data_IF_954952604937
#
_entry.id   IF_954952604937
#
_cell.length_a   1.000
_cell.length_b   1.000
_cell.length_c   1.000
_cell.angle_alpha   90.00
_cell.angle_beta   90.00
_cell.angle_gamma   90.00
#
_symmetry.space_group_name_H-M   'P 1'
#
loop_
_entity.id
_entity.type
_entity.pdbx_description
1 polymer ?
#
# COMPACT_ATOMS: atom_id res chain seq x y z
N UNK A 1 -7.74 -2.49 14.95
CA UNK A 1 -7.78 -1.64 14.80
C UNK A 1 -6.24 -1.11 14.09
N UNK A 2 -5.86 -0.62 13.23
CA UNK A 2 -4.60 -0.66 12.95
C UNK A 2 -4.48 1.13 13.13
N UNK A 3 -3.28 1.26 13.80
CA UNK A 3 -2.81 2.80 14.27
C UNK A 3 -1.60 3.35 13.51
N UNK A 4 -1.53 4.54 12.62
CA UNK A 4 -0.75 4.61 12.17
C UNK A 4 0.17 5.31 11.64
N UNK A 5 -0.18 6.05 13.44
CA UNK A 5 1.02 6.90 14.15
C UNK A 5 2.00 5.99 14.60
N UNK A 6 1.66 5.01 14.92
CA UNK A 6 2.40 3.81 15.61
C UNK A 6 3.53 3.06 14.11
N UNK A 7 3.04 2.91 13.21
CA UNK A 7 2.97 2.12 11.98
C UNK A 7 3.73 3.25 11.35
N UNK A 8 3.96 4.76 11.45
CA UNK A 8 4.47 5.83 10.78
C UNK A 8 6.07 5.98 11.82
N UNK A 9 6.33 5.38 12.86
CA UNK A 9 7.91 5.40 13.55
C UNK A 9 8.05 4.84 12.93
N UNK A 10 8.01 3.23 12.40
CA UNK A 10 8.92 2.55 11.84
C UNK A 10 9.28 2.69 11.25
N UNK A 11 9.18 3.51 9.99
CA UNK A 11 10.04 4.16 8.55
C UNK A 11 11.41 4.35 8.70
N UNK A 12 12.38 3.99 8.08
CA UNK A 12 13.80 4.48 8.22
C UNK A 12 13.71 5.81 7.99
N UNK A 13 14.83 6.26 9.17
CA UNK A 13 15.32 7.69 8.48
C UNK A 13 15.86 7.74 7.31
N UNK A 14 15.51 8.90 6.59
CA UNK A 14 16.11 9.42 5.73
C UNK A 14 16.82 11.02 5.58
N UNK A 15 17.64 11.09 4.94
CA UNK A 15 18.15 12.78 4.65
C UNK A 15 17.23 13.58 3.29
N UNK A 16 16.57 12.64 2.75
CA UNK A 16 15.43 12.86 1.45
C UNK A 16 14.19 12.92 2.04
N UNK A 17 13.15 13.66 1.21
CA UNK A 17 11.91 13.23 1.19
C UNK A 17 11.71 11.87 1.16
N UNK A 18 10.42 11.33 1.84
CA UNK A 18 9.84 9.91 1.26
C UNK A 18 10.05 9.61 0.03
N UNK A 19 8.76 10.74 -0.20
CA UNK A 19 8.55 10.68 -2.14
C UNK A 19 10.06 9.96 -3.13
N UNK A 20 11.31 10.15 -2.30
CA UNK A 20 12.24 10.38 -2.99
C UNK A 20 13.07 8.90 -2.52
N UNK A 21 13.03 8.81 -1.66
CA UNK A 21 13.91 7.75 -0.87
C UNK A 21 12.93 6.61 -0.73
N UNK A 22 11.86 6.58 -1.17
CA UNK A 22 10.76 5.08 -1.21
C UNK A 22 11.48 4.82 -2.89
N UNK A 23 12.02 5.41 -3.64
CA UNK A 23 11.98 5.41 -4.68
C UNK A 23 13.96 4.61 -4.57
N UNK A 24 14.28 4.34 -3.78
CA UNK A 24 15.40 3.57 -3.46
C UNK A 24 15.26 2.60 -2.88
N UNK A 25 15.78 1.39 -3.69
CA UNK A 25 15.56 -0.06 -3.09
C UNK A 25 15.99 -0.08 -1.72
N UNK A 26 17.10 0.34 -1.90
CA UNK A 26 17.99 -0.17 -0.17
C UNK A 26 16.97 0.55 0.75
N UNK A 27 16.15 1.69 0.94
CA UNK A 27 15.63 2.14 1.68
C UNK A 27 14.02 1.61 1.74
N UNK A 28 13.25 1.40 0.34
CA UNK A 28 12.28 0.90 0.23
C UNK A 28 12.48 -0.42 1.12
N UNK A 29 13.31 -1.41 0.84
CA UNK A 29 13.65 -2.85 1.38
C UNK A 29 13.76 -2.60 3.20
N UNK A 30 14.63 -1.58 3.59
CA UNK A 30 14.65 -1.74 4.93
C UNK A 30 13.35 -1.43 5.51
N UNK A 31 12.53 -0.42 4.85
CA UNK A 31 11.32 0.13 5.53
C UNK A 31 10.67 -0.76 5.27
N UNK A 32 10.25 -1.52 4.24
CA UNK A 32 9.21 -3.12 4.21
C UNK A 32 10.02 -4.05 5.15
N UNK A 33 10.76 -4.28 5.37
CA UNK A 33 11.59 -5.27 6.67
C UNK A 33 11.31 -4.82 8.03
N UNK A 34 11.40 -4.00 8.22
CA UNK A 34 11.01 -2.78 9.80
C UNK A 34 9.45 -3.30 9.85
N UNK A 35 8.98 -2.66 9.17
CA UNK A 35 7.14 -2.50 8.92
C UNK A 35 6.56 -4.36 9.26
N UNK A 36 6.92 -4.93 8.92
CA UNK A 36 6.57 -6.20 8.69
C UNK A 36 7.25 -7.17 9.69
N UNK A 37 8.25 -6.67 10.75
CA UNK A 37 9.02 -6.79 11.50
C UNK A 37 8.17 -6.59 12.69
N UNK A 38 7.56 -5.47 12.94
CA UNK A 38 6.53 -4.62 13.85
C UNK A 38 5.40 -5.21 14.13
N UNK A 39 5.01 -5.45 12.28
CA UNK A 39 3.84 -5.93 12.52
C UNK A 39 3.40 -7.36 13.10
N UNK A 40 4.54 -8.32 12.73
CA UNK A 40 4.82 -9.31 13.29
C UNK A 40 4.44 -9.69 14.93
N UNK A 41 5.43 -8.78 15.59
CA UNK A 41 5.81 -8.49 16.72
C UNK A 41 4.42 -7.77 17.57
N UNK A 42 3.58 -7.28 17.00
CA UNK A 42 1.92 -7.04 17.71
C UNK A 42 1.19 -7.94 16.88
N UNK A 43 1.27 -9.11 16.14
CA UNK A 43 0.16 -9.65 16.18
C UNK A 43 0.81 -11.49 15.87
N UNK A 44 1.67 -11.39 16.13
CA UNK A 44 2.53 -13.08 16.49
C UNK A 44 2.24 -13.68 15.40
N UNK A 45 2.45 -12.99 14.26
CA UNK A 45 2.50 -13.69 12.76
C UNK A 45 3.85 -13.43 12.24
N UNK A 46 4.70 -14.81 11.86
CA UNK A 46 5.88 -14.67 11.23
C UNK A 46 5.66 -14.87 9.33
N UNK A 47 6.31 -13.87 9.03
CA UNK A 47 6.51 -13.70 7.59
C UNK A 47 7.99 -14.35 7.51
N UNK A 48 8.00 -14.84 6.14
CA UNK A 48 9.14 -14.99 5.57
C UNK A 48 8.91 -14.10 4.42
N UNK A 49 9.86 -13.10 3.90
CA UNK A 49 10.22 -12.00 2.67
C UNK A 49 10.89 -13.09 1.69
N UNK A 50 10.17 -12.50 0.58
CA UNK A 50 11.16 -13.16 -0.98
C UNK A 50 11.37 -11.70 -1.52
N UNK A 51 12.87 -11.73 -1.24
CA UNK A 51 13.38 -10.80 -1.40
C UNK A 51 13.81 -10.22 -3.24
N UNK A 52 13.92 -11.58 -3.68
CA UNK A 52 13.45 -11.29 -5.72
C UNK A 52 12.29 -11.01 -6.01
N UNK A 53 11.20 -11.46 -5.69
CA UNK A 53 10.20 -10.85 -5.63
C UNK A 53 9.90 -9.24 -5.30
N UNK A 54 10.03 -8.70 -4.20
CA UNK A 54 10.02 -7.66 -3.49
C UNK A 54 10.69 -6.69 -4.62
N UNK A 55 12.44 -7.14 -4.98
CA UNK A 55 12.65 -6.37 -6.07
C UNK A 55 11.88 -6.24 -7.34
N UNK A 56 11.16 -7.50 -7.82
CA UNK A 56 10.55 -7.54 -9.03
C UNK A 56 9.34 -6.35 -8.70
N UNK A 57 8.48 -6.41 -7.66
CA UNK A 57 7.24 -5.32 -7.31
C UNK A 57 8.01 -4.20 -7.55
N UNK A 58 8.87 -4.07 -6.81
CA UNK A 58 9.63 -2.29 -6.65
C UNK A 58 9.88 -2.21 -8.11
N UNK A 59 10.65 -2.65 -9.02
CA UNK A 59 11.48 -2.52 -9.93
C UNK A 59 9.74 -1.76 -11.09
N UNK A 60 8.49 -3.31 -11.00
CA UNK A 60 7.56 -3.22 -11.64
C UNK A 60 6.93 -1.59 -11.34
N UNK A 61 6.42 -1.46 -10.26
CA UNK A 61 6.19 0.08 -9.61
C UNK A 61 6.64 1.00 -9.83
N UNK A 62 8.33 1.38 -9.88
CA UNK A 62 8.65 2.08 -11.05
C UNK A 62 8.58 3.20 -12.03
N UNK A 63 8.31 1.66 -12.94
CA UNK A 63 8.20 1.68 -13.90
C UNK A 63 6.74 2.29 -14.51
N UNK A 64 5.86 2.05 -13.70
CA UNK A 64 4.46 2.35 -13.80
C UNK A 64 4.17 3.44 -13.18
N UNK A 65 5.26 4.27 -12.30
CA UNK A 65 5.23 5.32 -12.41
C UNK A 65 5.59 6.16 -13.30
N UNK A 66 6.82 6.09 -13.42
CA UNK A 66 7.67 6.45 -15.03
C UNK A 66 6.56 6.89 -16.39
N UNK A 67 6.09 5.65 -16.40
CA UNK A 67 4.87 5.37 -17.52
C UNK A 67 3.61 6.43 -17.51
N UNK A 68 3.12 6.25 -16.61
CA UNK A 68 1.97 7.55 -16.10
C UNK A 68 2.12 8.93 -15.13
N UNK A 69 3.47 9.23 -15.02
CA UNK A 69 4.00 10.56 -14.97
C UNK A 69 3.42 11.73 -15.62
N UNK A 70 2.49 12.65 -15.31
CA UNK A 70 1.94 13.71 -15.47
C UNK A 70 3.26 14.93 -16.65
N UNK A 71 2.93 15.27 -17.61
CA UNK A 71 3.92 15.99 -18.06
C UNK A 71 3.39 17.92 -17.86
N UNK A 72 2.18 18.05 -16.97
CA UNK A 72 1.73 18.91 -16.44
C UNK A 72 2.05 19.05 -15.00
N UNK A 73 2.23 20.37 -14.67
CA UNK A 73 2.85 20.81 -13.10
C UNK A 73 1.85 20.64 -12.42
N UNK A 74 0.40 21.23 -12.69
CA UNK A 74 -0.92 21.19 -11.89
C UNK A 74 -1.60 19.39 -11.42
N UNK A 75 -1.27 18.78 -12.55
CA UNK A 75 -1.50 17.34 -12.21
C UNK A 75 -0.59 16.44 -10.62
N UNK A 76 0.29 17.16 -10.63
CA UNK A 76 1.62 16.63 -9.82
C UNK A 76 1.41 16.20 -8.62
N UNK A 77 0.33 16.90 -7.39
CA UNK A 77 -0.03 16.54 -6.07
C UNK A 77 -1.01 15.44 -6.24
N UNK A 78 -1.81 15.55 -7.11
CA UNK A 78 -2.72 14.14 -7.73
C UNK A 78 -2.20 12.81 -7.68
N UNK A 79 -1.12 12.99 -8.35
CA UNK A 79 -0.41 11.71 -9.07
C UNK A 79 0.55 11.28 -7.82
N UNK A 80 1.23 12.68 -7.11
CA UNK A 80 1.75 11.35 -5.81
C UNK A 80 0.96 11.07 -4.33
N UNK A 81 -0.66 11.60 -4.50
CA UNK A 81 -1.83 10.76 -3.97
C UNK A 81 -2.02 9.81 -4.64
N UNK A 82 -1.81 9.12 -5.98
CA UNK A 82 -1.88 8.34 -6.78
C UNK A 82 -0.77 7.23 -6.78
N UNK A 83 -0.17 7.38 -6.71
CA UNK A 83 1.20 6.84 -6.64
C UNK A 83 1.73 5.39 -5.90
N UNK A 84 0.97 5.49 -4.31
CA UNK A 84 0.87 4.21 -3.74
C UNK A 84 -0.22 3.10 -4.28
N UNK A 85 -0.93 3.76 -4.90
CA UNK A 85 -1.97 2.37 -5.56
C UNK A 85 -1.34 1.98 -6.77
N UNK A 86 -0.56 2.27 -7.35
CA UNK A 86 0.38 1.23 -8.57
C UNK A 86 1.22 0.71 -7.90
N UNK A 87 1.58 0.79 -6.28
CA UNK A 87 2.18 0.23 -5.47
C UNK A 87 1.70 -1.13 -4.72
N UNK A 88 0.72 -0.96 -4.17
CA UNK A 88 -0.07 -2.07 -3.89
C UNK A 88 -0.38 -3.09 -5.08
N UNK A 89 -1.08 -2.45 -6.26
CA UNK A 89 -1.38 -3.22 -7.76
C UNK A 89 -0.10 -4.19 -7.87
N UNK A 90 1.53 -3.66 -7.93
CA UNK A 90 2.45 -4.83 -8.01
C UNK A 90 2.84 -5.69 -6.93
N UNK A 91 2.14 -5.37 -5.66
CA UNK A 91 2.36 -6.13 -4.25
C UNK A 91 1.81 -7.31 -4.35
N UNK A 92 0.36 -7.18 -5.22
CA UNK A 92 -1.13 -7.78 -5.19
C UNK A 92 -0.47 -8.87 -6.15
N UNK A 93 -0.22 -8.33 -7.14
CA UNK A 93 0.44 -9.39 -8.56
C UNK A 93 1.22 -10.67 -8.14
N UNK A 94 2.16 -10.33 -7.12
CA UNK A 94 3.24 -11.57 -6.70
C UNK A 94 3.68 -11.53 -5.02
N UNK A 95 3.06 -11.25 -4.72
CA UNK A 95 2.66 -10.99 -3.03
C UNK A 95 4.41 -11.46 -2.55
N UNK A 96 5.72 -10.04 -1.99
CA UNK A 96 6.60 -11.10 -1.67
C UNK A 96 7.04 -11.53 -0.18
N UNK A 97 5.42 -11.83 0.23
CA UNK A 97 5.62 -12.01 1.70
C UNK A 97 4.86 -13.44 1.94
N UNK A 98 5.11 -14.13 3.11
CA UNK A 98 3.97 -15.20 3.17
C UNK A 98 3.95 -15.61 4.71
N UNK A 99 2.84 -15.68 5.22
CA UNK A 99 2.71 -15.98 6.73
C UNK A 99 3.35 -17.32 7.16
N UNK A 100 4.23 -17.34 7.84
CA UNK A 100 4.77 -18.72 8.10
C UNK A 100 4.16 -19.81 9.36
N UNK A 101 3.29 -18.97 10.41
CA UNK A 101 2.84 -19.31 11.85
C UNK A 101 1.93 -18.40 12.27
N UNK A 102 1.03 -19.41 12.19
CA UNK A 102 -0.47 -18.47 12.29
C UNK A 102 -0.94 -18.90 13.88
N UNK A 103 -0.36 -19.63 14.67
CA UNK A 103 -0.51 -20.12 15.48
C UNK A 103 -1.57 -19.13 16.90
N UNK A 104 -1.70 -17.87 16.29
CA UNK A 104 -1.83 -17.19 17.22
C UNK A 104 -2.82 -15.91 16.68
N UNK A 105 -3.49 -16.35 15.61
CA UNK A 105 -4.73 -15.85 14.79
C UNK A 105 -5.70 -16.50 15.39
N UNK A 106 -5.87 -16.48 16.53
CA UNK A 106 -7.13 -17.19 16.84
C UNK A 106 -8.75 -16.03 17.08
N UNK A 107 -8.73 -15.51 16.03
CA UNK A 107 -10.02 -14.39 15.72
C UNK A 107 -10.10 -14.99 14.31
N UNK A 108 -10.93 -15.41 13.99
CA UNK A 108 -10.87 -15.78 12.40
C UNK A 108 -11.79 -14.20 11.73
N UNK A 109 -12.73 -13.70 12.87
CA UNK A 109 -12.93 -12.68 12.41
C UNK A 109 -12.33 -10.99 12.21
N UNK A 110 -10.74 -10.99 12.30
CA UNK A 110 -10.24 -10.15 12.43
C UNK A 110 -9.82 -10.28 10.85
N UNK A 111 -9.27 -9.38 10.06
CA UNK A 111 -8.84 -8.74 9.06
C UNK A 111 -7.58 -8.97 8.31
N UNK A 112 -7.26 -8.93 9.56
CA UNK A 112 -5.22 -9.37 9.88
C UNK A 112 -5.01 -11.17 9.39
N UNK A 113 -6.19 -11.25 10.31
CA UNK A 113 -6.38 -12.76 10.77
C UNK A 113 -6.45 -13.37 8.92
N UNK A 114 -7.62 -12.97 8.07
CA UNK A 114 -8.06 -13.39 7.48
C UNK A 114 -7.21 -13.88 5.70
N UNK A 115 -6.29 -12.49 5.73
CA UNK A 115 -5.59 -12.23 4.52
C UNK A 115 -4.21 -11.69 5.41
N UNK A 116 -3.16 -11.89 6.24
CA UNK A 116 -2.20 -11.56 6.42
C UNK A 116 -1.31 -10.97 5.73
N UNK A 117 -0.82 -11.74 4.47
CA UNK A 117 -0.14 -10.69 3.56
C UNK A 117 -0.50 -9.64 2.84
N UNK A 118 -2.12 -10.01 2.30
CA UNK A 118 -2.60 -8.58 1.68
C UNK A 118 -2.93 -7.60 2.77
N UNK A 119 -2.92 -7.80 3.94
CA UNK A 119 -3.17 -6.83 5.32
C UNK A 119 -1.26 -5.49 4.95
N UNK A 120 -0.79 -6.33 5.63
CA UNK A 120 0.89 -6.38 5.41
C UNK A 120 1.39 -5.26 4.14
N UNK A 121 1.03 -5.80 3.07
CA UNK A 121 1.38 -5.47 2.18
C UNK A 121 0.31 -3.78 1.85
N UNK A 122 -0.99 -3.92 2.16
CA UNK A 122 -2.12 -3.23 1.94
C UNK A 122 -1.74 -1.24 3.06
N UNK A 123 -1.29 -1.95 4.17
CA UNK A 123 -0.97 -0.61 5.24
C UNK A 123 0.76 -0.34 5.45
N UNK A 124 1.47 -1.11 4.35
CA UNK A 124 2.90 -0.88 4.12
C UNK A 124 2.61 0.62 3.57
N UNK A 125 2.02 0.50 1.90
CA UNK A 125 1.31 1.27 0.97
C UNK A 125 0.77 2.52 2.15
N UNK A 126 -0.49 2.45 3.00
CA UNK A 126 -0.88 3.38 3.87
C UNK A 126 0.19 4.14 3.99
N UNK A 127 1.08 3.45 4.89
CA UNK A 127 1.78 3.90 6.02
C UNK A 127 3.20 4.65 4.83
N UNK A 128 3.47 3.86 3.81
CA UNK A 128 4.39 5.15 3.10
C UNK A 128 3.49 6.50 2.39
N UNK A 129 2.01 6.23 1.97
CA UNK A 129 1.05 7.32 1.62
C UNK A 129 1.49 8.16 2.62
N UNK A 130 0.99 7.71 3.56
CA UNK A 130 0.80 9.06 4.90
C UNK A 130 1.85 9.70 5.55
N UNK A 131 3.18 9.20 5.39
CA UNK A 131 4.63 9.58 5.62
C UNK A 131 4.46 10.81 4.41
N UNK A 132 4.54 10.50 3.36
CA UNK A 132 4.59 11.17 2.05
C UNK A 132 3.84 12.45 2.00
N UNK A 133 2.93 12.18 2.61
CA UNK A 133 1.40 13.18 2.47
C UNK A 133 1.66 14.17 3.67
N UNK A 134 2.00 14.13 5.07
CA UNK A 134 2.49 14.38 6.04
C UNK A 134 3.83 15.19 5.42
N UNK A 135 4.97 15.17 4.98
CA UNK A 135 6.42 16.12 4.59
C UNK A 135 6.38 16.64 3.49
N UNK A 136 4.82 16.39 1.98
CA UNK A 136 4.76 17.07 1.03
C UNK A 136 3.83 18.15 1.80
N UNK A 137 2.77 17.81 1.95
CA UNK A 137 1.60 18.82 1.51
C UNK A 137 1.23 18.88 3.37
N UNK A 138 2.18 18.69 4.24
CA UNK A 138 1.20 18.80 6.22
C UNK A 138 0.18 18.22 5.94
N UNK A 139 -0.28 17.39 5.55
CA UNK A 139 -1.67 16.71 5.62
C UNK A 139 -1.26 15.55 5.92
N UNK A 140 -2.80 15.29 6.91
CA UNK A 140 -3.13 14.20 7.89
C UNK A 140 -4.03 13.40 6.84
N UNK A 141 -3.63 11.85 7.04
CA UNK A 141 -4.40 11.16 6.28
C UNK A 141 -5.19 10.19 7.07
N UNK A 142 -6.55 10.67 6.65
CA UNK A 142 -7.86 9.34 7.39
C UNK A 142 -7.96 8.44 6.75
N UNK A 143 -7.94 7.15 7.55
CA UNK A 143 -7.97 6.11 6.68
C UNK A 143 -9.41 5.57 6.91
N UNK A 144 -10.27 5.23 6.26
CA UNK A 144 -11.90 4.25 5.63
C UNK A 144 -11.46 3.09 6.90
N UNK A 145 -12.80 3.38 8.34
CA UNK A 145 -13.09 2.22 8.51
C UNK A 145 -13.49 0.94 7.38
N UNK A 146 -13.45 0.61 6.24
CA UNK A 146 -13.24 -0.12 5.22
C UNK A 146 -11.98 -0.65 5.54
N UNK A 147 -10.62 -0.21 6.06
CA UNK A 147 -9.69 -1.23 6.38
C UNK A 147 -10.20 -2.40 7.62
N UNK A 148 -10.94 -1.91 8.60
CA UNK A 148 -11.46 -3.15 9.22
C UNK A 148 -12.77 -4.05 9.08
N UNK A 149 -13.37 -3.63 7.61
CA UNK A 149 -14.07 -4.44 7.62
C UNK A 149 -13.84 -6.13 6.28
N UNK A 150 -13.84 -6.49 7.45
CA UNK A 150 -14.03 -8.22 6.53
C UNK A 150 -14.55 -8.45 5.38
N UNK A 151 -15.82 -8.24 5.42
CA UNK A 151 -16.67 -8.16 3.73
C UNK A 151 -15.91 -7.57 2.88
N UNK A 152 -15.87 -6.26 3.08
CA UNK A 152 -15.02 -5.58 1.86
C UNK A 152 -13.14 -5.89 1.60
N UNK A 153 -12.30 -7.02 2.57
CA UNK A 153 -11.56 -7.64 2.49
C UNK A 153 -11.65 -8.77 1.64
N UNK A 154 -12.95 -9.61 2.09
CA UNK A 154 -13.04 -10.93 1.20
C UNK A 154 -13.33 -10.15 -0.79
N UNK A 155 -14.15 -9.23 -0.54
CA UNK A 155 -13.90 -9.02 -1.90
C UNK A 155 -12.95 -8.70 -2.75
N UNK A 156 -11.99 -7.30 -1.76
CA UNK A 156 -10.75 -7.53 -2.41
C UNK A 156 -10.11 -8.83 -2.37
N UNK A 157 -9.72 -8.97 -2.05
CA UNK A 157 -8.74 -11.00 -2.00
C UNK A 157 -9.52 -11.54 -3.09
N UNK A 158 -10.65 -11.62 -3.34
CA UNK A 158 -11.36 -12.40 -4.76
C UNK A 158 -11.17 -11.74 -5.91
N UNK A 159 -11.48 -10.05 -5.70
CA UNK A 159 -11.50 -9.19 -7.18
C UNK A 159 -10.03 -9.27 -7.65
N UNK A 160 -8.96 -8.99 -6.50
CA UNK A 160 -7.93 -9.02 -7.01
C UNK A 160 -6.98 -10.30 -7.52
N UNK A 161 -7.53 -11.61 -7.08
CA UNK A 161 -7.37 -12.55 -7.82
C UNK A 161 -7.63 -12.62 -9.73
N UNK A 162 -8.38 -12.10 -9.71
CA UNK A 162 -9.23 -12.37 -11.35
C UNK A 162 -8.65 -10.87 -11.61
N UNK A 163 -8.28 -9.63 -11.16
CA UNK A 163 -7.96 -8.84 -12.10
C UNK A 163 -6.93 -7.68 -11.01
N UNK A 164 -5.86 -7.78 -10.91
CA UNK A 164 -4.77 -7.41 -10.27
C UNK A 164 -4.87 -5.71 -10.00
N UNK A 165 -5.12 -4.83 -11.21
CA UNK A 165 -5.88 -3.83 -10.79
C UNK A 165 -6.61 -3.33 -10.29
N UNK A 166 -7.88 -4.05 -9.64
CA UNK A 166 -8.12 -3.97 -8.10
C UNK A 166 -7.88 -3.18 -7.40
N UNK A 167 -6.63 -3.78 -6.83
CA UNK A 167 -6.06 -3.11 -5.83
C UNK A 167 -5.72 -1.70 -5.72
N UNK A 168 -5.87 -0.85 -6.89
CA UNK A 168 -5.30 -0.07 -7.20
C UNK A 168 -6.62 1.28 -6.62
N UNK A 169 -7.72 0.51 -6.90
CA UNK A 169 -9.46 1.12 -7.13
C UNK A 169 -9.32 0.86 -5.05
N UNK A 170 -9.10 -0.42 -4.63
CA UNK A 170 -9.49 -0.91 -3.32
C UNK A 170 -8.40 0.25 -2.46
N UNK A 171 -6.92 0.85 -2.61
CA UNK A 171 -6.46 1.22 -2.48
C UNK A 171 -6.89 3.04 -1.84
N UNK A 172 -7.38 3.67 -3.52
CA UNK A 172 -8.11 5.04 -3.31
C UNK A 172 -9.86 4.98 -2.06
N UNK A 173 -10.27 3.89 -2.44
CA UNK A 173 -11.35 3.45 -1.44
C UNK A 173 -11.20 3.77 -0.05
N UNK A 174 -9.99 3.20 0.59
CA UNK A 174 -9.46 3.30 1.71
C UNK A 174 -9.24 4.71 1.85
N UNK A 175 -8.39 5.72 1.04
CA UNK A 175 -8.46 6.88 1.40
C UNK A 175 -9.63 7.72 1.44
N UNK A 176 -10.86 7.12 0.90
CA UNK A 176 -12.22 7.60 0.97
C UNK A 176 -12.11 8.15 -0.31
N UNK A 177 -11.02 8.16 -1.60
CA UNK A 177 -11.87 8.26 -2.74
C UNK A 177 -12.65 7.40 -3.72
N UNK A 178 -13.31 7.84 -4.66
CA UNK A 178 -13.96 7.30 -5.58
C UNK A 178 -13.24 6.97 -6.68
N UNK A 179 -12.52 5.48 -6.50
CA UNK A 179 -11.89 5.33 -8.08
C UNK A 179 -12.50 4.59 -9.20
N UNK A 180 -12.27 5.17 -10.57
CA UNK A 180 -12.66 4.56 -11.29
C UNK A 180 -12.52 3.57 -11.71
N UNK A 181 -13.58 2.29 -11.79
CA UNK A 181 -13.05 0.85 -11.43
C UNK A 181 -13.06 0.62 -13.16
N UNK A 182 -13.73 0.92 -13.89
CA UNK A 182 -12.96 1.17 -15.31
C UNK A 182 -11.48 0.62 -15.74
N UNK A 183 -10.79 1.57 -15.02
CA UNK A 183 -9.15 1.85 -15.02
C UNK A 183 -8.83 2.23 -13.97
N UNK A 184 -8.77 0.97 -12.25
CA UNK A 184 -8.13 1.97 -11.31
C UNK A 184 -6.73 2.14 -11.11
N UNK A 185 -6.59 1.17 -11.97
CA UNK A 185 -4.61 1.40 -12.22
C UNK A 185 -3.99 2.69 -12.83
N UNK A 186 -5.06 3.37 -13.26
CA UNK A 186 -4.57 3.93 -14.96
C UNK A 186 -4.79 5.70 -14.54
N UNK A 187 -4.49 6.75 -13.81
CA UNK A 187 -4.23 7.62 -13.68
C UNK A 187 -4.51 8.85 -14.44
N UNK A 188 -4.22 8.46 -15.33
CA UNK A 188 -4.74 9.35 -16.75
C UNK A 188 -5.79 9.69 -17.09
N UNK A 189 -6.83 8.41 -16.59
CA UNK A 189 -8.44 7.99 -17.23
C UNK A 189 -8.94 7.79 -15.61
N UNK A 190 -8.61 8.75 -15.10
CA UNK A 190 -9.31 8.83 -14.03
C UNK A 190 -10.59 9.95 -13.65
N UNK A 191 -11.76 9.90 -13.48
CA UNK A 191 -12.86 10.53 -13.61
C UNK A 191 -12.45 12.05 -12.82
N UNK A 192 -12.31 13.10 -13.97
CA UNK A 192 -12.21 14.33 -13.29
C UNK A 192 -13.40 15.10 -13.02
N UNK A 193 -14.10 14.51 -11.98
CA UNK A 193 -15.11 15.07 -11.20
C UNK A 193 -14.79 14.72 -9.55
N UNK A 194 -14.74 15.96 -8.74
CA UNK A 194 -15.59 16.96 -8.74
C UNK A 194 -14.35 17.67 -8.48
N UNK A 195 -14.21 19.19 -8.67
CA UNK A 195 -14.08 19.89 -8.24
C UNK A 195 -15.53 20.73 -7.57
#
# INVERSE_FOLDING_TARGET
>A
MFDLAKALATLPRSNQPIRIAARQFRWFKEAFYQYTEIFSELRGVQFLIDDEKLAACFLRWLDAISVQRPGDKAEREDFIKFAPSLMLNEFIADIPIKATNHSYLNDDSSVEAFWPEGYVVTTFCLVVYAATMEQEFHSEVQVNATLDDLRSWWSFKENAHQETAYAAGFFQLLLGQEPNWWSPANFKVRNKGAA
#
